data_IF_069453155428
#
_entry.id   IF_069453155428
#
_cell.length_a   1.000
_cell.length_b   1.000
_cell.length_c   1.000
_cell.angle_alpha   90.00
_cell.angle_beta   90.00
_cell.angle_gamma   90.00
#
_symmetry.space_group_name_H-M   'P 1'
#
loop_
_entity.id
_entity.type
_entity.pdbx_description
1 polymer ?
#
# COMPACT_ATOMS: atom_id res chain seq x y z
N UNK A 1 35.46 24.84 -24.25
CA UNK A 1 33.54 24.51 -24.16
C UNK A 1 33.78 23.07 -23.88
N UNK A 2 33.88 22.43 -22.78
CA UNK A 2 34.16 21.12 -22.76
C UNK A 2 32.84 20.29 -22.56
N UNK A 3 32.52 19.61 -23.00
CA UNK A 3 30.70 18.50 -22.75
C UNK A 3 31.25 17.25 -21.62
N UNK A 4 31.03 17.69 -20.25
CA UNK A 4 31.21 16.68 -19.26
C UNK A 4 29.98 15.76 -19.67
N UNK A 5 29.74 14.38 -19.98
CA UNK A 5 28.98 13.22 -19.75
C UNK A 5 28.94 12.59 -18.73
N UNK A 6 28.14 12.60 -17.88
CA UNK A 6 28.21 11.78 -16.19
C UNK A 6 27.43 10.75 -16.57
N UNK A 7 27.83 9.20 -16.92
CA UNK A 7 27.31 8.09 -17.43
C UNK A 7 27.01 7.28 -15.58
N UNK A 8 25.69 7.36 -15.13
CA UNK A 8 25.69 6.80 -13.82
C UNK A 8 24.97 5.38 -14.57
N UNK A 9 26.51 4.49 -14.30
CA UNK A 9 25.59 2.47 -14.10
C UNK A 9 25.28 2.78 -12.63
N UNK A 10 24.15 2.01 -12.62
CA UNK A 10 23.61 1.27 -11.27
C UNK A 10 24.07 -0.09 -11.14
N UNK A 11 24.63 -0.23 -10.00
CA UNK A 11 24.97 -1.57 -9.40
C UNK A 11 23.70 -2.61 -8.71
N UNK A 12 23.28 -3.41 -9.63
CA UNK A 12 22.27 -4.38 -9.14
C UNK A 12 23.10 -5.39 -8.35
N UNK A 13 22.97 -5.01 -6.88
CA UNK A 13 23.27 -6.68 -5.69
C UNK A 13 22.25 -7.66 -6.14
N UNK A 14 23.16 -8.54 -6.58
CA UNK A 14 22.54 -10.43 -6.57
C UNK A 14 22.42 -11.19 -4.84
N UNK A 15 21.80 -10.98 -4.52
CA UNK A 15 21.43 -11.66 -3.04
C UNK A 15 21.39 -12.40 -2.76
N UNK A 16 21.81 -14.01 -3.55
CA UNK A 16 21.47 -15.09 -2.50
C UNK A 16 20.88 -15.16 -1.28
N UNK A 17 20.31 -16.00 -1.02
CA UNK A 17 20.04 -16.47 0.12
C UNK A 17 19.70 -18.01 0.25
N UNK A 18 19.75 -19.19 1.07
CA UNK A 18 19.93 -20.37 1.02
C UNK A 18 19.00 -21.39 1.31
N UNK A 19 18.65 -22.27 0.70
CA UNK A 19 18.41 -23.38 0.88
C UNK A 19 18.79 -24.21 2.80
N UNK A 20 18.01 -24.19 3.90
CA UNK A 20 17.84 -25.35 4.39
C UNK A 20 17.06 -25.24 5.30
N UNK A 21 15.49 -26.52 5.16
CA UNK A 21 14.88 -27.32 6.13
C UNK A 21 14.54 -28.53 5.61
N UNK A 22 14.95 -29.49 5.58
CA UNK A 22 14.50 -30.65 5.52
C UNK A 22 13.70 -31.68 6.48
N UNK A 23 12.50 -32.33 6.94
CA UNK A 23 12.29 -32.96 7.85
C UNK A 23 11.59 -34.72 6.78
N UNK A 24 11.79 -35.37 7.36
CA UNK A 24 12.03 -36.73 7.28
C UNK A 24 11.83 -37.90 6.56
N UNK A 25 12.37 -38.98 6.41
CA UNK A 25 12.42 -39.97 6.10
C UNK A 25 10.59 -40.63 6.34
N UNK A 26 9.79 -40.69 5.11
CA UNK A 26 8.43 -41.64 5.98
C UNK A 26 8.85 -42.78 4.31
N UNK A 27 9.02 -43.96 4.78
CA UNK A 27 8.55 -45.19 4.02
C UNK A 27 7.68 -45.43 2.82
N UNK A 28 8.70 -45.36 1.51
CA UNK A 28 7.98 -45.97 0.16
C UNK A 28 6.88 -47.16 0.84
N UNK A 29 6.03 -47.76 0.64
CA UNK A 29 4.70 -48.42 0.93
C UNK A 29 4.89 -48.59 -0.79
N UNK A 30 4.92 -49.36 -1.53
CA UNK A 30 4.83 -49.71 -2.93
C UNK A 30 3.05 -50.69 -2.38
N UNK A 31 2.13 -49.73 -2.51
CA UNK A 31 1.06 -50.44 -2.94
C UNK A 31 0.92 -51.32 -4.90
N UNK A 32 0.75 -51.73 -5.05
CA UNK A 32 0.54 -52.38 -5.89
C UNK A 32 -1.21 -52.41 -6.35
N UNK A 33 -1.43 -51.41 -6.71
CA UNK A 33 -3.46 -51.21 -7.23
C UNK A 33 -3.04 -51.89 -8.31
N UNK A 34 -4.14 -53.23 -8.76
CA UNK A 34 -4.32 -53.23 -9.70
C UNK A 34 -5.86 -52.58 -10.08
N UNK A 35 -5.87 -52.15 -11.50
CA UNK A 35 -6.95 -51.88 -12.39
C UNK A 35 -7.75 -50.32 -11.99
N UNK A 36 -8.66 -49.54 -11.99
CA UNK A 36 -8.68 -49.34 -14.19
C UNK A 36 -7.55 -48.13 -14.51
N UNK A 37 -6.76 -48.77 -15.62
CA UNK A 37 -6.60 -46.93 -16.49
C UNK A 37 -7.73 -46.40 -17.29
N UNK A 38 -8.19 -45.71 -16.49
CA UNK A 38 -8.88 -44.81 -17.26
C UNK A 38 -7.73 -43.77 -17.95
N UNK A 39 -8.10 -43.95 -19.83
CA UNK A 39 -7.16 -43.35 -20.74
C UNK A 39 -7.19 -41.63 -20.37
N UNK A 40 -5.90 -40.90 -20.66
CA UNK A 40 -5.98 -39.72 -19.69
C UNK A 40 -6.77 -39.46 -20.95
N UNK A 41 -7.61 -38.19 -20.54
CA UNK A 41 -8.80 -37.12 -21.07
C UNK A 41 -7.43 -36.16 -21.74
N UNK A 42 -8.28 -36.34 -22.89
CA UNK A 42 -7.15 -35.59 -24.35
C UNK A 42 -7.83 -33.70 -23.89
N UNK A 43 -7.57 -32.96 -23.23
CA UNK A 43 -8.39 -31.67 -23.17
C UNK A 43 -8.28 -30.94 -24.46
N UNK A 44 -9.24 -31.50 -25.26
CA UNK A 44 -9.45 -30.94 -26.62
C UNK A 44 -9.33 -29.22 -25.90
N UNK A 45 -8.38 -28.56 -26.30
CA UNK A 45 -8.14 -26.45 -26.14
C UNK A 45 -9.10 -25.97 -26.75
N UNK A 46 -10.21 -26.24 -27.56
CA UNK A 46 -11.35 -25.48 -28.07
C UNK A 46 -12.34 -26.50 -28.65
N UNK A 47 -13.94 -25.60 -28.20
CA UNK A 47 -15.21 -26.20 -27.87
C UNK A 47 -15.30 -26.64 -29.96
N UNK A 48 -15.44 -27.65 -30.11
CA UNK A 48 -16.35 -28.02 -31.53
C UNK A 48 -16.97 -26.84 -32.12
N UNK A 49 -16.44 -26.68 -33.28
CA UNK A 49 -16.59 -25.54 -34.17
C UNK A 49 -18.84 -25.96 -34.35
N UNK A 50 -19.06 -24.61 -34.09
CA UNK A 50 -21.35 -25.30 -33.85
C UNK A 50 -20.96 -25.55 -35.34
N UNK A 51 -22.50 -26.67 -35.64
CA UNK A 51 -22.48 -27.15 -36.73
C UNK A 51 -22.73 -26.13 -38.21
N UNK A 52 -22.14 -26.27 -39.14
CA UNK A 52 -22.79 -25.16 -40.25
C UNK A 52 -24.11 -24.99 -40.43
N UNK A 53 -24.61 -24.37 -40.44
CA UNK A 53 -26.58 -23.92 -40.50
C UNK A 53 -26.10 -23.48 -42.40
N UNK A 54 -26.01 -24.22 -42.88
CA UNK A 54 -26.86 -23.78 -43.96
C UNK A 54 -27.75 -23.21 -44.77
N UNK A 55 -27.67 -22.06 -45.30
CA UNK A 55 -29.10 -20.82 -45.36
C UNK A 55 -29.85 -21.96 -45.87
N UNK A 56 -31.35 -21.51 -46.15
CA UNK A 56 -32.36 -22.65 -47.13
C UNK A 56 -31.96 -22.43 -48.57
N UNK A 57 -32.40 -23.98 -49.28
CA UNK A 57 -32.12 -23.17 -50.77
C UNK A 57 -32.96 -22.57 -51.43
N UNK A 58 -32.32 -21.48 -52.33
CA UNK A 58 -32.82 -20.27 -52.36
C UNK A 58 -33.94 -20.57 -54.21
N UNK A 59 -34.87 -20.28 -53.84
CA UNK A 59 -36.31 -20.68 -55.10
C UNK A 59 -36.01 -19.85 -56.27
N UNK A 60 -34.98 -18.82 -56.44
CA UNK A 60 -34.77 -17.63 -57.30
C UNK A 60 -33.96 -18.23 -58.56
N UNK A 61 -33.04 -18.93 -57.74
CA UNK A 61 -32.27 -19.97 -59.09
C UNK A 61 -32.79 -20.54 -60.03
N UNK A 62 -33.73 -21.44 -59.74
CA UNK A 62 -34.53 -22.30 -60.80
C UNK A 62 -35.12 -21.51 -61.56
N UNK A 63 -36.10 -20.07 -60.97
CA UNK A 63 -36.99 -19.36 -61.64
C UNK A 63 -37.04 -18.60 -63.21
N UNK A 64 -35.63 -18.69 -63.92
CA UNK A 64 -35.10 -17.87 -64.96
C UNK A 64 -35.61 -18.54 -65.63
N UNK A 65 -36.51 -17.82 -66.88
CA UNK A 65 -36.93 -18.91 -68.47
C UNK A 65 -36.33 -18.18 -69.18
N UNK A 66 -35.50 -18.60 -70.30
CA UNK A 66 -34.50 -17.76 -71.27
C UNK A 66 -35.40 -17.64 -72.32
N UNK A 67 -35.13 -15.56 -72.80
CA UNK A 67 -35.94 -15.14 -74.00
C UNK A 67 -35.83 -15.65 -75.40
N UNK A 68 -36.50 -16.02 -76.23
CA UNK A 68 -35.84 -16.48 -77.34
C UNK A 68 -35.07 -15.37 -78.47
N UNK A 69 -35.02 -13.78 -78.26
CA UNK A 69 -35.01 -12.84 -78.80
C UNK A 69 -33.39 -12.64 -77.71
N UNK A 70 -32.52 -12.46 -78.47
CA UNK A 70 -31.39 -12.09 -77.94
C UNK A 70 -31.34 -10.78 -77.45
N UNK A 71 -31.68 -9.72 -78.20
CA UNK A 71 -32.06 -8.41 -77.49
C UNK A 71 -32.62 -7.96 -76.54
N UNK A 72 -33.87 -8.46 -76.76
CA UNK A 72 -34.90 -8.30 -75.11
C UNK A 72 -34.35 -9.33 -74.00
N UNK A 73 -33.86 -9.98 -74.12
CA UNK A 73 -33.19 -10.41 -73.25
C UNK A 73 -31.94 -9.94 -72.53
N UNK A 74 -31.21 -9.64 -73.34
CA UNK A 74 -30.03 -8.17 -72.64
C UNK A 74 -30.65 -6.96 -72.02
N UNK A 75 -31.68 -6.78 -72.73
CA UNK A 75 -32.82 -5.11 -72.02
C UNK A 75 -32.90 -5.94 -70.91
N UNK A 76 -33.29 -7.44 -70.62
CA UNK A 76 -34.16 -7.80 -69.25
C UNK A 76 -33.16 -8.00 -68.30
N UNK A 77 -31.82 -8.09 -68.32
CA UNK A 77 -30.83 -8.56 -68.16
C UNK A 77 -30.25 -7.14 -67.14
N UNK A 78 -30.11 -6.33 -68.57
CA UNK A 78 -29.76 -4.90 -67.66
C UNK A 78 -30.24 -4.24 -66.88
N UNK A 79 -31.82 -4.44 -66.99
CA UNK A 79 -32.78 -3.38 -65.78
C UNK A 79 -32.47 -4.64 -64.26
N UNK A 80 -32.01 -5.65 -64.89
CA UNK A 80 -31.84 -6.34 -63.21
C UNK A 80 -30.85 -6.22 -62.64
N UNK A 81 -30.01 -5.78 -63.10
CA UNK A 81 -28.67 -5.66 -63.02
C UNK A 81 -28.55 -4.01 -62.21
N UNK A 82 -29.28 -3.23 -62.99
CA UNK A 82 -29.77 -1.61 -62.66
C UNK A 82 -30.05 -2.45 -61.04
N UNK A 83 -31.20 -2.51 -61.14
CA UNK A 83 -32.63 -2.48 -60.15
C UNK A 83 -31.71 -3.25 -58.66
N UNK A 84 -30.65 -4.44 -58.95
CA UNK A 84 -29.86 -4.74 -57.91
C UNK A 84 -28.65 -3.81 -57.41
N UNK A 85 -28.45 -3.39 -58.23
CA UNK A 85 -27.28 -2.49 -58.14
C UNK A 85 -28.05 -0.85 -57.15
N UNK A 86 -29.23 -0.51 -57.49
CA UNK A 86 -30.00 0.51 -56.24
C UNK A 86 -30.36 -0.27 -55.30
N UNK A 87 -30.97 -1.65 -55.44
CA UNK A 87 -31.23 -2.09 -54.24
C UNK A 87 -29.65 -2.27 -53.10
N UNK A 88 -28.55 -3.08 -53.38
CA UNK A 88 -27.31 -3.16 -52.89
C UNK A 88 -26.98 -1.69 -52.57
N UNK A 89 -26.92 -0.65 -53.12
CA UNK A 89 -26.79 0.37 -52.55
C UNK A 89 -27.58 1.24 -51.94
N UNK A 90 -28.50 1.01 -51.71
CA UNK A 90 -29.97 0.95 -50.76
C UNK A 90 -29.32 1.02 -49.44
N UNK A 91 -29.16 -0.66 -49.38
CA UNK A 91 -28.60 -1.48 -48.54
C UNK A 91 -27.47 -0.77 -47.71
N UNK A 92 -26.61 -0.82 -48.26
CA UNK A 92 -25.20 0.20 -48.01
C UNK A 92 -25.38 1.43 -47.10
N UNK A 93 -26.46 2.15 -47.66
CA UNK A 93 -26.67 3.64 -47.00
C UNK A 93 -27.21 3.21 -45.88
N UNK A 94 -28.17 2.42 -45.74
CA UNK A 94 -28.56 2.15 -44.18
C UNK A 94 -28.05 1.67 -42.84
N UNK A 95 -26.99 0.64 -43.73
CA UNK A 95 -26.19 0.04 -42.63
C UNK A 95 -24.97 1.27 -42.58
N UNK A 96 -24.91 1.20 -43.17
CA UNK A 96 -23.89 3.11 -42.94
C UNK A 96 -24.13 3.88 -41.85
N UNK A 97 -25.78 4.78 -41.93
CA UNK A 97 -26.63 5.29 -40.70
C UNK A 97 -26.39 4.49 -39.46
N UNK A 98 -27.04 3.16 -39.43
CA UNK A 98 -27.07 2.31 -38.84
C UNK A 98 -25.34 2.37 -37.62
N UNK A 99 -24.57 2.45 -38.82
CA UNK A 99 -23.30 1.98 -37.84
C UNK A 99 -22.94 3.18 -37.46
N UNK A 100 -23.26 4.52 -38.04
CA UNK A 100 -22.96 6.29 -37.32
C UNK A 100 -23.78 5.83 -36.01
N UNK A 101 -25.19 5.61 -35.95
CA UNK A 101 -25.97 5.47 -34.77
C UNK A 101 -25.51 4.87 -33.39
N UNK A 102 -24.86 3.92 -34.40
CA UNK A 102 -24.13 2.83 -33.04
C UNK A 102 -22.97 3.11 -32.40
N UNK A 103 -22.22 4.27 -33.66
CA UNK A 103 -21.03 5.04 -32.72
C UNK A 103 -21.29 6.28 -32.01
N UNK A 104 -22.50 7.04 -32.33
CA UNK A 104 -22.88 7.92 -31.44
C UNK A 104 -23.33 7.71 -30.20
N UNK A 105 -24.05 6.66 -30.06
CA UNK A 105 -24.79 5.78 -28.91
C UNK A 105 -23.33 5.66 -27.88
N UNK A 106 -22.43 4.90 -28.96
CA UNK A 106 -21.30 4.68 -27.98
C UNK A 106 -20.49 5.98 -27.29
N UNK A 107 -20.19 6.43 -28.20
CA UNK A 107 -19.42 7.89 -27.86
C UNK A 107 -20.52 8.19 -26.55
N UNK A 108 -21.56 8.64 -26.67
CA UNK A 108 -22.35 9.07 -25.31
C UNK A 108 -22.55 8.58 -24.62
N UNK A 109 -22.13 7.66 -24.40
CA UNK A 109 -22.04 6.06 -23.40
C UNK A 109 -20.63 6.24 -22.42
N UNK A 110 -19.68 6.19 -23.44
CA UNK A 110 -18.50 6.57 -23.22
C UNK A 110 -18.40 8.28 -22.07
N UNK A 111 -18.71 9.11 -22.85
CA UNK A 111 -18.55 11.04 -22.33
C UNK A 111 -19.40 10.51 -20.99
N UNK A 112 -20.61 10.03 -20.84
CA UNK A 112 -21.18 10.23 -19.01
C UNK A 112 -20.29 8.93 -18.40
N UNK A 113 -19.70 8.20 -19.18
CA UNK A 113 -18.88 6.83 -17.68
C UNK A 113 -17.34 8.17 -17.71
N UNK A 114 -16.70 9.05 -18.55
CA UNK A 114 -15.56 9.75 -18.08
C UNK A 114 -16.08 10.69 -17.39
N UNK A 115 -17.64 11.15 -17.53
CA UNK A 115 -17.74 12.53 -16.68
C UNK A 115 -18.10 11.96 -15.15
N UNK A 116 -18.75 10.88 -15.16
CA UNK A 116 -18.81 10.39 -13.60
C UNK A 116 -17.51 9.28 -13.29
N UNK A 117 -16.94 9.02 -14.00
CA UNK A 117 -15.19 8.60 -13.18
C UNK A 117 -14.56 10.13 -12.70
N UNK A 118 -14.40 11.30 -13.33
CA UNK A 118 -13.93 12.50 -13.53
C UNK A 118 -14.50 12.59 -12.07
N UNK A 119 -16.20 13.34 -11.83
CA UNK A 119 -16.96 13.23 -10.91
C UNK A 119 -16.20 12.47 -9.32
N UNK A 120 -16.50 11.29 -9.34
CA UNK A 120 -16.29 10.14 -8.58
C UNK A 120 -14.61 10.28 -8.29
N UNK A 121 -13.39 10.64 -9.05
CA UNK A 121 -12.67 10.81 -8.88
C UNK A 121 -11.90 12.30 -7.76
N UNK A 122 -13.00 13.32 -8.64
CA UNK A 122 -13.05 14.89 -7.45
C UNK A 122 -13.10 14.59 -6.22
N UNK A 123 -14.37 13.50 -5.56
CA UNK A 123 -14.80 13.17 -4.36
C UNK A 123 -13.90 12.75 -3.53
N UNK A 124 -13.80 11.67 -4.41
CA UNK A 124 -12.39 11.09 -3.26
C UNK A 124 -10.99 11.90 -3.00
N UNK A 125 -10.61 13.07 -3.75
CA UNK A 125 -9.77 14.16 -3.95
C UNK A 125 -10.33 14.52 -2.59
N UNK A 126 -11.50 15.00 -2.77
CA UNK A 126 -11.98 16.14 -1.96
C UNK A 126 -12.29 15.41 -0.23
N UNK A 127 -12.47 13.87 -0.49
CA UNK A 127 -12.46 13.76 1.13
C UNK A 127 -10.74 12.73 1.55
N UNK A 128 -9.89 12.74 0.85
CA UNK A 128 -8.51 12.57 0.92
C UNK A 128 -8.22 13.82 1.51
N UNK A 129 -8.08 15.04 1.10
CA UNK A 129 -7.66 16.32 1.27
C UNK A 129 -7.89 16.49 2.92
N UNK A 130 -9.18 16.28 3.18
CA UNK A 130 -10.33 16.24 4.23
C UNK A 130 -9.68 15.53 5.36
N UNK A 131 -9.36 14.14 4.94
CA UNK A 131 -8.69 13.73 6.00
C UNK A 131 -7.05 13.74 6.34
N UNK A 132 -6.76 14.79 5.22
CA UNK A 132 -5.23 14.74 5.53
C UNK A 132 -5.25 16.19 6.55
N UNK A 133 -6.01 17.22 6.32
CA UNK A 133 -6.25 18.46 6.87
C UNK A 133 -6.90 18.02 8.74
N UNK A 134 -7.47 16.81 9.31
CA UNK A 134 -7.31 16.38 10.13
C UNK A 134 -6.52 15.76 10.78
N UNK A 135 -5.82 15.00 10.21
CA UNK A 135 -4.46 14.26 10.52
C UNK A 135 -3.23 15.45 11.06
N UNK A 136 -3.72 16.39 9.97
CA UNK A 136 -2.31 17.58 10.25
C UNK A 136 -2.78 18.38 11.42
N UNK A 137 -3.88 18.30 12.08
CA UNK A 137 -4.45 19.17 13.31
C UNK A 137 -3.97 18.25 13.99
N UNK A 138 -3.66 16.86 13.82
CA UNK A 138 -3.66 15.95 14.89
C UNK A 138 -2.35 16.10 14.95
N UNK A 139 -1.48 16.09 14.12
CA UNK A 139 0.18 16.03 14.18
C UNK A 139 0.57 17.42 15.21
N UNK A 140 -0.25 18.41 14.95
CA UNK A 140 0.29 19.59 15.64
C UNK A 140 0.16 19.69 17.01
N UNK A 141 -1.20 19.48 17.36
CA UNK A 141 -1.51 18.82 18.61
C UNK A 141 -0.59 17.71 19.36
N UNK A 142 -0.48 16.87 18.63
CA UNK A 142 0.64 15.73 19.32
C UNK A 142 1.82 16.15 19.17
N UNK A 143 2.38 17.64 18.43
CA UNK A 143 3.19 18.14 18.57
C UNK A 143 3.85 19.50 19.90
N UNK A 144 2.36 20.02 19.72
CA UNK A 144 1.97 20.85 21.35
C UNK A 144 2.14 19.94 22.57
N UNK A 145 1.07 18.67 22.45
CA UNK A 145 1.54 18.18 24.12
C UNK A 145 2.80 17.99 24.36
N UNK A 146 3.56 17.24 23.21
CA UNK A 146 4.83 16.83 23.51
C UNK A 146 6.11 18.27 23.95
N UNK A 147 5.83 19.19 23.28
CA UNK A 147 6.16 20.19 23.90
C UNK A 147 5.99 20.80 25.33
N UNK A 148 4.83 20.53 26.05
CA UNK A 148 4.51 20.54 27.80
C UNK A 148 5.04 19.83 28.51
N UNK A 149 4.95 18.67 27.81
CA UNK A 149 5.26 17.44 28.69
C UNK A 149 6.82 17.63 28.97
N UNK A 150 8.12 17.98 28.11
CA UNK A 150 9.13 18.49 27.92
C UNK A 150 9.31 19.27 29.10
N UNK A 151 8.89 20.26 28.77
CA UNK A 151 8.49 21.23 29.79
C UNK A 151 8.28 21.49 31.17
N UNK A 152 7.36 20.58 31.50
CA UNK A 152 7.00 19.75 32.74
C UNK A 152 8.32 18.73 33.82
N UNK A 153 8.86 18.03 32.32
CA UNK A 153 10.38 16.88 33.16
C UNK A 153 11.12 18.25 33.65
N UNK A 154 11.55 18.89 32.57
CA UNK A 154 12.39 20.25 33.30
C UNK A 154 11.95 20.57 34.27
N UNK A 155 10.71 21.04 34.76
CA UNK A 155 10.72 21.92 36.04
C UNK A 155 11.06 20.93 37.12
N UNK A 156 9.61 19.67 36.82
CA UNK A 156 10.27 18.21 37.61
C UNK A 156 11.76 18.22 38.05
N UNK A 157 12.64 18.19 37.31
CA UNK A 157 14.13 18.27 37.38
C UNK A 157 14.63 19.10 38.23
N UNK A 158 14.14 20.52 37.92
CA UNK A 158 14.91 22.08 38.34
C UNK A 158 14.34 21.41 40.25
N UNK A 159 13.19 21.20 40.24
CA UNK A 159 12.52 21.12 41.65
C UNK A 159 13.50 19.95 42.56
N UNK A 160 13.81 18.97 41.90
CA UNK A 160 14.25 17.56 42.36
C UNK A 160 15.82 18.16 42.72
N UNK A 161 16.29 18.98 42.01
CA UNK A 161 17.63 19.86 42.31
C UNK A 161 17.94 20.58 42.75
N UNK A 162 16.97 21.18 43.42
CA UNK A 162 16.61 22.43 44.35
C UNK A 162 16.46 21.53 45.82
N UNK A 163 15.96 20.72 45.86
CA UNK A 163 15.65 19.56 46.92
C UNK A 163 16.98 18.88 47.39
N UNK A 164 17.53 18.52 46.48
CA UNK A 164 18.57 17.96 46.93
C UNK A 164 19.80 18.94 47.11
N UNK A 165 19.81 20.23 46.89
CA UNK A 165 20.89 21.33 47.20
C UNK A 165 20.44 21.71 48.97
N UNK A 166 19.06 21.92 49.09
CA UNK A 166 18.58 22.27 50.38
C UNK A 166 18.86 21.10 51.36
N UNK A 167 18.96 19.71 51.16
CA UNK A 167 19.45 18.48 51.75
C UNK A 167 20.83 18.68 51.87
N UNK A 168 21.60 19.10 51.34
CA UNK A 168 22.90 19.20 51.22
C UNK A 168 23.67 20.31 52.05
N UNK A 169 22.85 20.97 51.96
CA UNK A 169 23.15 22.89 53.10
C UNK A 169 22.83 21.92 54.21
N UNK A 170 21.14 21.44 54.83
CA UNK A 170 20.59 20.76 56.12
C UNK A 170 21.95 19.75 56.52
N UNK A 171 22.40 18.78 55.97
CA UNK A 171 23.63 18.00 55.81
C UNK A 171 25.01 18.80 56.59
N UNK A 172 25.39 19.71 55.59
CA UNK A 172 26.41 20.51 56.17
C UNK A 172 26.32 21.00 57.42
N UNK A 173 25.10 21.50 58.17
CA UNK A 173 24.78 22.39 58.78
C UNK A 173 24.71 21.38 60.35
N UNK A 174 23.74 20.16 60.15
CA UNK A 174 24.13 19.39 60.94
C UNK A 174 25.61 18.75 61.30
N UNK A 175 26.73 18.21 59.96
CA UNK A 175 27.90 17.72 60.24
C UNK A 175 28.55 19.11 61.35
N UNK A 176 28.25 20.65 60.69
CA UNK A 176 28.88 21.38 61.41
C UNK A 176 28.65 21.68 62.87
N UNK A 177 27.14 21.62 63.45
CA UNK A 177 26.58 21.61 64.60
C UNK A 177 27.25 20.36 65.70
N UNK A 178 26.90 19.63 64.63
CA UNK A 178 27.49 17.96 65.59
C UNK A 178 29.31 17.90 65.79
N UNK A 179 30.27 19.01 65.06
CA UNK A 179 31.20 19.24 65.20
C UNK A 179 31.67 20.62 66.26
N UNK A 180 30.39 21.21 65.93
CA UNK A 180 30.75 22.55 67.21
C UNK A 180 30.47 21.86 68.78
N UNK A 181 29.36 20.66 68.68
CA UNK A 181 28.88 19.89 70.05
C UNK A 181 30.52 19.33 70.47
N UNK A 182 30.90 18.28 69.68
CA UNK A 182 32.09 17.47 69.98
C UNK A 182 33.72 18.49 70.73
N UNK A 183 33.79 19.60 69.65
CA UNK A 183 35.12 20.64 69.84
C UNK A 183 34.97 21.86 71.57
N UNK A 184 33.45 21.43 71.95
CA UNK A 184 33.24 21.75 73.24
C UNK A 184 34.20 20.68 74.31
N UNK A 185 33.82 19.92 73.72
CA UNK A 185 34.81 18.72 74.72
C UNK A 185 35.85 18.60 74.23
N UNK A 186 36.49 19.26 73.60
CA UNK A 186 38.00 19.37 73.12
C UNK A 186 39.18 19.88 74.19
N UNK A 187 39.86 19.19 74.73
CA UNK A 187 40.92 19.84 76.06
C UNK A 187 41.98 20.31 75.45
N UNK A 188 42.24 21.36 75.51
CA UNK A 188 43.20 22.50 75.07
C UNK A 188 44.47 21.46 75.23
N UNK A 189 45.74 21.30 75.14
CA UNK A 189 47.12 21.45 75.33
C UNK A 189 47.07 21.33 76.74
N UNK A 190 46.96 23.18 76.86
CA UNK A 190 47.22 23.48 78.31
C UNK A 190 46.52 23.30 79.16
N UNK A 191 45.60 22.18 78.87
CA UNK A 191 44.62 21.67 80.22
C UNK A 191 44.17 20.22 79.89
N UNK A 192 45.36 19.40 79.01
CA UNK A 192 45.13 18.37 79.26
C UNK A 192 45.72 17.18 80.24
N UNK A 193 46.78 17.92 80.65
CA UNK A 193 47.37 17.28 82.21
C UNK A 193 46.20 16.67 83.33
N UNK A 194 45.49 18.48 83.26
CA UNK A 194 44.61 18.40 84.74
C UNK A 194 43.67 17.67 84.65
N UNK A 195 42.49 17.44 83.35
CA UNK A 195 41.38 16.61 83.01
C UNK A 195 42.17 15.16 82.75
N UNK A 196 43.29 14.39 82.99
CA UNK A 196 43.52 13.09 82.84
C UNK A 196 43.83 12.75 84.03
N UNK A 197 44.11 13.74 84.95
CA UNK A 197 43.91 13.40 86.28
C UNK A 197 42.97 13.43 86.92
N UNK A 198 41.48 14.08 86.31
CA UNK A 198 40.30 14.35 86.86
C UNK A 198 39.86 13.05 86.58
N UNK A 199 40.01 12.36 85.51
CA UNK A 199 39.34 11.37 84.95
C UNK A 199 39.60 10.01 85.49
N UNK A 200 41.24 10.13 86.11
CA UNK A 200 41.78 9.13 86.93
C UNK A 200 40.86 8.60 87.85
N UNK A 201 40.77 9.82 88.63
CA UNK A 201 40.15 9.84 90.38
C UNK A 201 38.44 9.60 89.90
N UNK A 202 37.76 10.33 88.99
CA UNK A 202 36.49 10.24 88.76
C UNK A 202 35.90 8.75 88.03
N UNK A 203 36.40 7.56 88.13
CA UNK A 203 36.02 6.87 87.83
C UNK A 203 34.69 6.42 87.47
N UNK A 204 34.16 6.68 86.28
CA UNK A 204 32.68 5.50 86.14
C UNK A 204 32.16 4.85 85.82
N UNK A 205 31.39 3.46 86.59
CA UNK A 205 31.57 2.36 86.60
C UNK A 205 30.87 1.70 85.17
N UNK A 206 31.26 1.17 84.25
CA UNK A 206 30.33 0.76 82.91
C UNK A 206 28.82 0.41 83.55
#
# INVERSE_FOLDING_TARGET
>A
MAIASVVRQSLIHRSYRPWLFNPPFAEQAIRFASGSSSPPQVRRRYPPPPPHEFSKPCDFLGSWKPVEEPREAEARLDRLRKDYAKQVSQLRKEYAHEMEMLKVEKQRKEDARREAVRLANEERKAAKAAAAETLAAQRKAFQEEFRQTLLKERTEKLDSWRKKEELKEQQRKEKKELLLKQSSMWVSEESLENRILEAIVDTTPL
#
